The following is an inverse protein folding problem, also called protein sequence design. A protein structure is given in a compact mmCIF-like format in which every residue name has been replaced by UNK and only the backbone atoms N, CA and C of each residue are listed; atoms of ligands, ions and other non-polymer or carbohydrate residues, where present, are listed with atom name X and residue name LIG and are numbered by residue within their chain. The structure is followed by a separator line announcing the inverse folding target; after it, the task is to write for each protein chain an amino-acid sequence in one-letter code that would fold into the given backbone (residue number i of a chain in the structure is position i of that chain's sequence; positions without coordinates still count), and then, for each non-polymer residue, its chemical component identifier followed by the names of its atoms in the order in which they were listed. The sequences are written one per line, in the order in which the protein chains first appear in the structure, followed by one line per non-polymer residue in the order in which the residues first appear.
data_IF_075884241660
#
_entry.id   IF_075884241660
#
_cell.length_a   1.000
_cell.length_b   1.000
_cell.length_c   1.000
_cell.angle_alpha   90.00
_cell.angle_beta   90.00
_cell.angle_gamma   90.00
#
_symmetry.space_group_name_H-M   'P 1'
#
loop_
_entity.id
_entity.type
_entity.pdbx_description
1 polymer ?
#
# COMPACT_ATOMS: atom_id res chain seq x y z
N UNK A 1 -32.24 38.01 -8.47
CA UNK A 1 -30.64 38.67 -7.87
C UNK A 1 -30.41 37.71 -6.57
N UNK A 2 -29.52 36.88 -6.81
CA UNK A 2 -29.85 36.06 -5.12
C UNK A 2 -28.67 36.34 -4.53
N UNK A 3 -29.18 36.99 -3.06
CA UNK A 3 -28.12 37.21 -2.04
C UNK A 3 -27.36 36.03 -1.49
N UNK A 4 -26.12 35.85 -2.30
CA UNK A 4 -25.22 35.02 -2.23
C UNK A 4 -24.40 35.20 -0.33
N UNK A 5 -25.51 34.43 0.15
CA UNK A 5 -25.27 34.29 2.30
C UNK A 5 -23.71 33.18 1.70
N UNK A 6 -22.61 34.48 2.08
CA UNK A 6 -21.11 33.55 1.27
C UNK A 6 -21.12 32.77 3.39
N UNK A 7 -21.28 31.38 3.53
CA UNK A 7 -20.69 30.90 4.54
C UNK A 7 -19.64 30.77 4.78
N UNK A 8 -18.83 31.70 5.73
CA UNK A 8 -17.89 31.42 5.68
C UNK A 8 -17.13 30.49 6.74
N UNK A 9 -17.29 29.72 6.25
CA UNK A 9 -16.64 28.44 7.66
C UNK A 9 -15.16 29.65 8.44
N UNK A 10 -15.48 29.36 10.05
CA UNK A 10 -14.75 29.81 11.19
C UNK A 10 -13.73 28.62 11.30
N UNK A 11 -12.32 29.62 10.78
CA UNK A 11 -10.87 29.23 10.67
C UNK A 11 -11.05 28.21 11.66
N UNK A 12 -10.52 26.62 11.34
CA UNK A 12 -9.71 25.67 12.06
C UNK A 12 -8.44 26.34 11.53
N UNK A 13 -7.63 26.86 12.40
CA UNK A 13 -6.56 27.51 12.64
C UNK A 13 -6.52 26.62 14.07
N UNK A 14 -6.30 25.08 13.50
CA UNK A 14 -5.36 24.45 14.74
C UNK A 14 -3.87 24.93 14.22
N UNK A 15 -3.50 25.26 15.03
CA UNK A 15 -2.01 25.47 15.17
C UNK A 15 -1.56 23.81 15.25
N UNK A 16 -0.85 23.69 14.47
CA UNK A 16 0.21 22.76 14.33
C UNK A 16 1.37 22.81 15.08
N UNK A 17 1.62 22.64 16.54
CA UNK A 17 2.78 22.78 16.87
C UNK A 17 3.97 21.88 16.37
N UNK A 18 5.29 22.84 16.54
CA UNK A 18 6.50 21.80 15.59
C UNK A 18 6.83 20.78 16.65
N UNK A 19 6.48 20.01 16.06
CA UNK A 19 7.30 18.89 16.67
C UNK A 19 8.62 19.19 16.52
N UNK A 20 9.15 18.35 18.25
CA UNK A 20 10.58 18.48 18.26
C UNK A 20 11.29 17.66 17.42
N UNK A 21 12.95 17.45 17.18
CA UNK A 21 13.34 16.98 16.46
C UNK A 21 13.86 15.17 17.17
N UNK A 22 13.59 15.50 18.18
CA UNK A 22 13.74 14.12 19.01
C UNK A 22 12.12 13.29 18.88
N UNK A 23 11.04 14.26 18.31
CA UNK A 23 10.27 13.28 18.57
C UNK A 23 9.56 12.98 17.00
N UNK A 24 10.45 13.59 16.24
CA UNK A 24 10.39 13.22 15.11
C UNK A 24 11.35 12.18 14.74
N UNK A 25 12.66 12.16 14.98
CA UNK A 25 13.79 11.35 15.55
C UNK A 25 12.94 10.18 16.21
N UNK A 26 12.06 10.08 16.89
CA UNK A 26 11.47 8.73 17.43
C UNK A 26 10.35 8.22 16.79
N UNK A 27 9.17 9.07 15.46
CA UNK A 27 8.95 8.39 14.94
C UNK A 27 9.38 8.09 13.81
N UNK A 28 10.72 8.18 13.12
CA UNK A 28 11.54 7.60 11.84
C UNK A 28 11.64 6.24 12.49
N UNK A 29 12.14 6.15 13.76
CA UNK A 29 12.99 5.03 14.38
C UNK A 29 11.58 4.09 14.20
N UNK A 30 10.60 4.69 14.76
CA UNK A 30 9.27 3.56 14.83
C UNK A 30 8.57 3.05 13.62
N UNK A 31 8.70 4.05 12.29
CA UNK A 31 8.54 3.68 11.25
C UNK A 31 9.59 2.53 10.90
N UNK A 32 10.97 3.08 10.84
CA UNK A 32 11.79 1.91 10.45
C UNK A 32 11.83 0.38 10.79
N UNK A 33 12.05 0.68 12.57
CA UNK A 33 11.41 -0.47 12.82
C UNK A 33 10.42 -1.33 12.48
N UNK A 34 8.59 -0.42 12.27
CA UNK A 34 7.98 -1.61 11.77
C UNK A 34 8.38 -1.66 10.07
N UNK A 35 9.07 -1.06 9.28
CA UNK A 35 8.85 -1.84 7.70
C UNK A 35 10.00 -2.66 7.46
N UNK A 36 10.95 -2.30 8.83
CA UNK A 36 11.75 -3.62 8.36
C UNK A 36 11.08 -4.98 9.35
N UNK A 37 10.35 -5.07 10.06
CA UNK A 37 9.45 -6.20 10.79
C UNK A 37 8.91 -6.89 10.07
N UNK A 38 7.95 -6.00 9.05
CA UNK A 38 6.67 -6.12 8.16
C UNK A 38 7.27 -6.60 6.44
N UNK A 39 8.66 -6.50 6.47
CA UNK A 39 9.09 -6.20 4.89
C UNK A 39 9.07 -7.63 4.49
N UNK A 40 7.96 -8.37 3.32
CA UNK A 40 8.23 -9.26 2.59
C UNK A 40 9.31 -9.57 1.81
N UNK A 41 9.59 -8.64 1.18
CA UNK A 41 11.15 -8.63 0.12
C UNK A 41 11.95 -7.67 1.13
N UNK A 42 13.31 -8.76 1.25
CA UNK A 42 13.96 -8.00 1.61
C UNK A 42 15.43 -7.51 0.57
N UNK A 43 15.04 -8.11 -0.63
CA UNK A 43 16.43 -7.84 -1.61
C UNK A 43 15.73 -6.63 -2.44
N UNK A 44 16.32 -5.71 -3.01
CA UNK A 44 16.56 -4.84 -4.28
C UNK A 44 15.67 -5.59 -5.24
N UNK A 45 16.32 -6.52 -5.34
CA UNK A 45 16.14 -7.04 -7.06
C UNK A 45 14.89 -7.68 -7.21
N UNK A 46 14.18 -8.50 -6.14
CA UNK A 46 13.13 -9.38 -5.46
C UNK A 46 12.03 -8.10 -5.68
N UNK A 47 12.13 -7.11 -5.02
CA UNK A 47 11.24 -5.67 -4.91
C UNK A 47 11.21 -5.19 -6.48
N UNK A 48 12.05 -5.26 -7.08
CA UNK A 48 11.83 -4.33 -8.59
C UNK A 48 10.69 -5.23 -9.14
N UNK A 49 11.62 -6.60 -9.08
CA UNK A 49 10.86 -7.69 -9.87
C UNK A 49 8.99 -8.09 -9.60
N UNK A 50 8.96 -8.16 -8.50
CA UNK A 50 7.62 -7.96 -7.78
C UNK A 50 7.02 -6.48 -8.31
N UNK A 51 7.77 -5.24 -8.33
CA UNK A 51 6.88 -4.13 -8.99
C UNK A 51 6.96 -3.80 -10.31
N UNK A 52 7.32 -4.67 -11.26
CA UNK A 52 7.62 -4.91 -12.69
C UNK A 52 6.28 -5.88 -12.94
N UNK A 53 6.24 -6.89 -12.01
CA UNK A 53 4.62 -8.10 -12.08
C UNK A 53 3.86 -7.46 -12.09
N UNK A 54 3.46 -6.26 -11.21
CA UNK A 54 2.41 -5.78 -11.01
C UNK A 54 1.86 -4.89 -11.57
N UNK A 55 2.98 -4.12 -11.90
CA UNK A 55 2.89 -2.52 -13.13
C UNK A 55 2.27 -3.53 -14.46
N UNK A 56 2.29 -4.44 -14.35
CA UNK A 56 1.75 -5.15 -16.01
C UNK A 56 -0.15 -5.23 -15.74
N UNK A 57 -0.44 -4.72 -14.50
CA UNK A 57 -2.02 -4.88 -14.71
C UNK A 57 -2.72 -3.43 -14.26
N UNK A 58 -3.81 -3.22 -14.79
CA UNK A 58 -4.96 -2.03 -15.04
C UNK A 58 -5.03 -1.80 -13.69
N UNK A 59 -4.76 -2.47 -12.48
CA UNK A 59 -4.86 -2.19 -11.00
C UNK A 59 -4.42 -0.68 -10.40
N UNK A 60 -5.22 0.10 -9.84
CA UNK A 60 -4.40 1.45 -9.06
C UNK A 60 -3.53 1.02 -8.05
N UNK A 61 -2.98 1.92 -7.81
CA UNK A 61 -1.49 2.34 -6.89
C UNK A 61 -1.41 1.37 -5.42
N UNK A 62 -3.05 2.08 -4.95
CA UNK A 62 -3.39 1.37 -3.86
C UNK A 62 -3.44 -0.22 -3.73
N UNK A 63 -3.94 -0.72 -4.63
CA UNK A 63 -4.28 -2.32 -4.86
C UNK A 63 -3.12 -3.05 -4.93
N UNK A 64 -2.15 -2.52 -6.31
CA UNK A 64 -0.57 -2.99 -6.03
C UNK A 64 0.25 -2.52 -5.04
N UNK A 65 0.30 -1.50 -4.04
CA UNK A 65 0.82 -1.69 -2.61
C UNK A 65 0.45 -3.03 -1.90
N UNK A 66 -1.29 -3.12 -0.92
CA UNK A 66 -1.47 -3.82 -0.68
C UNK A 66 -1.04 -5.27 -1.15
N UNK A 67 -1.40 -5.86 -2.65
CA UNK A 67 -1.15 -6.84 -2.63
C UNK A 67 0.45 -7.34 -2.03
N UNK A 68 1.14 -5.77 -2.71
CA UNK A 68 2.93 -6.26 -2.44
C UNK A 68 2.82 -5.96 -0.80
N UNK A 69 2.29 -5.91 0.02
CA UNK A 69 2.52 -6.19 1.52
C UNK A 69 1.80 -7.22 2.40
N UNK A 70 0.52 -7.64 1.64
CA UNK A 70 -0.18 -8.55 2.56
C UNK A 70 0.48 -9.99 1.88
N UNK A 71 1.04 -9.95 0.73
CA UNK A 71 1.20 -11.92 -0.02
C UNK A 71 0.55 -12.56 0.24
N UNK A 72 -0.59 -12.69 -0.39
CA UNK A 72 -2.22 -13.28 -0.22
C UNK A 72 -1.89 -14.60 -0.73
N UNK A 73 -2.18 -15.79 0.01
CA UNK A 73 -1.58 -16.85 -0.58
C UNK A 73 -3.24 -17.31 -2.02
N UNK A 74 -4.24 -17.16 -2.17
CA UNK A 74 -5.30 -17.03 -3.17
C UNK A 74 -6.33 -15.73 -3.40
N UNK A 75 -6.64 -15.94 -4.23
CA UNK A 75 -7.65 -14.75 -4.97
C UNK A 75 -8.63 -14.44 -4.18
N UNK A 76 -9.12 -15.85 -3.68
CA UNK A 76 -10.01 -15.39 -2.48
C UNK A 76 -10.26 -14.55 -1.53
N UNK A 77 -8.82 -14.95 -1.11
CA UNK A 77 -8.59 -13.97 0.40
C UNK A 77 -8.10 -12.91 -0.16
N UNK A 78 -7.56 -12.31 -1.02
CA UNK A 78 -6.89 -11.13 -1.79
C UNK A 78 -8.12 -10.24 -1.87
N UNK A 79 -9.13 -10.67 -2.54
CA UNK A 79 -10.57 -9.94 -2.57
C UNK A 79 -11.21 -9.29 -1.54
N UNK A 80 -10.87 -10.61 -0.79
CA UNK A 80 -11.18 -10.57 1.00
C UNK A 80 -11.01 -9.16 1.38
N UNK A 81 -9.88 -9.53 1.41
CA UNK A 81 -9.05 -8.18 2.12
C UNK A 81 -9.25 -6.98 1.25
N UNK A 82 -9.03 -7.01 -0.26
CA UNK A 82 -9.00 -5.73 -0.96
C UNK A 82 -10.56 -5.88 -1.85
N UNK A 83 -11.41 -5.57 -1.37
CA UNK A 83 -13.00 -5.59 -2.12
C UNK A 83 -12.82 -5.14 -3.56
N UNK A 84 -12.01 -3.85 -3.59
CA UNK A 84 -11.77 -3.30 -5.19
C UNK A 84 -11.47 -3.92 -6.24
N UNK A 85 -10.71 -5.08 -5.81
CA UNK A 85 -10.35 -6.21 -6.68
C UNK A 85 -11.52 -6.71 -7.66
N UNK A 86 -12.24 -6.77 -6.76
CA UNK A 86 -13.67 -8.17 -7.14
C UNK A 86 -14.65 -6.98 -8.73
N UNK A 87 -14.13 -7.58 -10.11
CA UNK A 87 -14.31 -7.26 -11.03
C UNK A 87 -13.23 -6.80 -11.59
N UNK A 88 -12.39 -6.23 -11.38
CA UNK A 88 -10.89 -5.67 -12.47
C UNK A 88 -10.08 -6.85 -12.46
N UNK A 89 -10.22 -8.27 -11.91
CA UNK A 89 -9.21 -9.20 -11.80
C UNK A 89 -9.66 -10.39 -11.87
N UNK A 90 -9.64 -11.23 -13.03
CA UNK A 90 -10.07 -12.58 -12.40
C UNK A 90 -9.24 -13.50 -11.97
N UNK A 91 -9.93 -14.28 -11.78
CA UNK A 91 -9.26 -15.30 -10.34
C UNK A 91 -7.90 -16.12 -10.73
N UNK A 92 -8.34 -16.37 -11.85
CA UNK A 92 -7.07 -17.47 -12.13
C UNK A 92 -6.30 -16.26 -12.83
N UNK A 93 -5.88 -14.97 -13.10
CA UNK A 93 -4.92 -14.31 -13.53
C UNK A 93 -4.52 -13.79 -12.15
N UNK A 94 -5.44 -13.59 -10.98
CA UNK A 94 -4.67 -12.66 -9.78
C UNK A 94 -4.15 -14.01 -9.10
N UNK A 95 -4.28 -15.14 -8.74
CA UNK A 95 -3.78 -16.43 -8.71
C UNK A 95 -2.20 -17.10 -9.20
N UNK A 96 -2.31 -16.73 -10.54
CA UNK A 96 -0.90 -16.87 -10.84
C UNK A 96 -0.22 -15.77 -10.76
N UNK A 97 -0.59 -14.65 -10.48
CA UNK A 97 -0.15 -13.28 -9.54
C UNK A 97 0.53 -13.38 -8.58
N UNK A 98 -0.44 -14.08 -7.95
CA UNK A 98 -0.04 -14.65 -6.52
C UNK A 98 1.32 -15.75 -6.39
N UNK A 99 1.22 -16.37 -6.94
CA UNK A 99 2.27 -17.73 -7.18
C UNK A 99 3.36 -16.65 -7.41
N UNK A 100 3.28 -16.17 -8.46
CA UNK A 100 4.46 -15.47 -8.94
C UNK A 100 5.60 -14.63 -8.26
N UNK A 101 4.45 -14.08 -7.02
CA UNK A 101 5.03 -12.91 -6.05
C UNK A 101 5.87 -14.29 -5.24
N UNK A 102 5.21 -15.01 -4.36
CA UNK A 102 5.35 -16.29 -3.66
C UNK A 102 6.88 -16.97 -4.15
N UNK A 103 6.52 -17.11 -5.43
CA UNK A 103 7.80 -17.74 -5.95
C UNK A 103 9.31 -16.95 -5.34
N UNK A 104 8.87 -15.26 -6.01
CA UNK A 104 9.80 -14.47 -5.99
C UNK A 104 10.57 -14.33 -4.38
N UNK A 105 9.52 -14.05 -3.72
CA UNK A 105 9.51 -14.42 -1.86
C UNK A 105 10.44 -15.33 -1.69
N UNK A 106 10.38 -16.46 -1.90
CA UNK A 106 11.14 -17.94 -1.99
C UNK A 106 12.56 -17.57 -2.58
N UNK A 107 12.81 -17.09 -3.51
CA UNK A 107 14.02 -17.12 -4.43
C UNK A 107 15.27 -16.07 -3.66
N UNK A 108 14.84 -15.04 -2.78
CA UNK A 108 15.44 -13.82 -2.27
C UNK A 108 16.00 -14.48 -0.92
N UNK A 109 15.98 -15.80 -0.84
CA UNK A 109 16.89 -16.26 0.38
C UNK A 109 18.53 -16.59 0.17
#
# INVERSE_FOLDING_TARGET
MEDSGAFARPGHSRGYKASTEEEDASMLRLGQGYTQQFSQFTNQDSVREVRKLLSGSELASFEIAQLGNMCCSDSVEAKSLIPSLVGKIDDESLDRMLKQMESIKNFQA
#
